data_IF_150105375470
#
_entry.id   IF_150105375470
#
_cell.length_a   1.000
_cell.length_b   1.000
_cell.length_c   1.000
_cell.angle_alpha   90.00
_cell.angle_beta   90.00
_cell.angle_gamma   90.00
#
_symmetry.space_group_name_H-M   'P 1'
#
loop_
_entity.id
_entity.type
_entity.pdbx_description
1 polymer ?
#
# COMPACT_ATOMS: atom_id res chain seq x y z
N UNK A 1 -17.06 34.50 -36.38
CA UNK A 1 -15.23 35.23 -36.25
C UNK A 1 -14.99 35.63 -35.22
N UNK A 2 -14.67 35.52 -33.79
CA UNK A 2 -14.30 34.58 -33.24
C UNK A 2 -14.37 34.62 -31.72
N UNK A 3 -15.01 33.73 -31.16
CA UNK A 3 -15.00 33.67 -29.82
C UNK A 3 -13.41 33.57 -28.92
N UNK A 4 -13.14 34.66 -28.22
CA UNK A 4 -12.33 34.62 -27.33
C UNK A 4 -12.50 34.30 -25.80
N UNK A 5 -11.35 32.98 -25.81
CA UNK A 5 -11.37 32.01 -24.55
C UNK A 5 -10.71 32.80 -23.42
N UNK A 6 -11.56 33.67 -22.26
CA UNK A 6 -10.36 33.97 -21.23
C UNK A 6 -9.95 32.54 -20.65
N UNK A 7 -8.32 32.77 -21.13
CA UNK A 7 -7.14 31.67 -20.76
C UNK A 7 -7.30 31.93 -18.56
N UNK A 8 -7.70 30.50 -18.62
CA UNK A 8 -7.68 30.24 -17.31
C UNK A 8 -5.99 29.83 -16.74
N UNK A 9 -4.93 31.06 -16.83
CA UNK A 9 -3.69 30.66 -16.31
C UNK A 9 -3.83 30.62 -14.51
N UNK A 10 -3.84 29.08 -14.05
CA UNK A 10 -4.21 28.74 -12.80
C UNK A 10 -2.48 28.36 -12.43
N UNK A 11 -1.62 29.44 -12.44
CA UNK A 11 -0.41 29.82 -11.99
C UNK A 11 -0.12 28.88 -11.00
N UNK A 12 0.56 28.06 -10.85
CA UNK A 12 1.89 27.26 -9.85
C UNK A 12 1.07 26.86 -8.41
N UNK A 13 0.32 25.58 -7.94
CA UNK A 13 0.63 25.23 -7.10
C UNK A 13 1.56 23.89 -7.48
N UNK A 14 2.71 24.63 -7.49
CA UNK A 14 3.58 23.39 -7.66
C UNK A 14 5.15 24.09 -6.72
N UNK A 15 4.48 24.30 -5.73
CA UNK A 15 5.97 24.51 -4.18
C UNK A 15 6.04 22.65 -4.64
N UNK A 16 6.83 22.18 -5.23
CA UNK A 16 7.64 21.16 -5.21
C UNK A 16 8.53 20.92 -3.74
N UNK A 17 7.98 20.51 -3.06
CA UNK A 17 8.65 20.25 -1.89
C UNK A 17 9.09 18.36 -2.33
N UNK A 18 10.47 19.17 -2.23
CA UNK A 18 11.24 17.52 -2.75
C UNK A 18 11.09 16.70 -1.82
N UNK A 19 10.05 16.12 -1.64
CA UNK A 19 9.75 14.79 -0.52
C UNK A 19 10.57 13.53 -1.26
N UNK A 20 11.64 13.06 -0.53
CA UNK A 20 12.14 11.89 -0.65
C UNK A 20 11.22 11.08 -0.45
N UNK A 21 10.68 10.22 -1.64
CA UNK A 21 10.25 8.93 -1.51
C UNK A 21 10.83 7.48 -2.06
N UNK A 22 11.02 7.53 -0.44
CA UNK A 22 11.79 6.31 -0.49
C UNK A 22 10.54 5.14 -0.75
N UNK A 23 11.43 4.28 -1.90
CA UNK A 23 10.39 3.48 -2.65
C UNK A 23 10.74 1.96 -2.47
N UNK A 24 11.09 1.80 -0.85
CA UNK A 24 11.66 0.01 -0.31
C UNK A 24 10.63 0.31 0.81
N UNK A 25 10.47 -1.20 0.46
CA UNK A 25 9.11 -1.55 1.57
C UNK A 25 9.65 -1.30 2.82
N UNK A 26 8.74 0.09 3.76
CA UNK A 26 8.69 0.32 5.23
C UNK A 26 8.84 -1.08 5.96
N UNK A 27 7.98 -2.75 5.48
CA UNK A 27 8.25 -3.63 6.69
C UNK A 27 9.55 -3.93 6.35
N UNK A 28 10.47 -4.86 5.82
CA UNK A 28 11.50 -5.23 5.58
C UNK A 28 12.77 -4.33 4.58
N UNK A 29 12.64 -3.22 4.36
CA UNK A 29 14.17 -2.16 4.47
C UNK A 29 14.70 -3.52 3.06
N UNK A 30 14.56 -4.29 2.28
CA UNK A 30 15.07 -4.85 1.53
C UNK A 30 15.07 -5.16 -0.06
N UNK A 31 13.67 -4.81 0.02
CA UNK A 31 12.91 -4.56 -1.25
C UNK A 31 12.10 -3.86 -2.01
N UNK A 32 11.76 -3.24 -3.41
CA UNK A 32 10.77 -2.24 -3.67
C UNK A 32 9.65 -2.34 -2.23
N UNK A 33 8.88 -1.02 -2.77
CA UNK A 33 7.66 -1.37 -2.16
C UNK A 33 6.73 -1.34 -3.47
N UNK A 34 5.96 -2.26 -3.44
CA UNK A 34 4.57 -3.00 -4.49
C UNK A 34 3.90 -4.04 -3.49
N UNK A 35 2.67 -3.62 -3.91
CA UNK A 35 1.19 -3.82 -3.80
C UNK A 35 1.69 -5.85 -3.43
N UNK A 36 2.27 -6.43 -4.19
CA UNK A 36 2.64 -7.91 -4.58
C UNK A 36 3.82 -8.47 -3.32
N UNK A 37 4.69 -7.17 -3.10
CA UNK A 37 5.52 -7.49 -2.14
C UNK A 37 5.08 -7.36 -0.78
N UNK A 38 4.36 -6.26 -0.50
CA UNK A 38 3.86 -6.05 1.18
C UNK A 38 2.89 -6.89 1.43
N UNK A 39 2.15 -7.77 0.48
CA UNK A 39 0.85 -8.93 0.66
C UNK A 39 1.49 -10.01 0.65
N UNK A 40 2.55 -10.63 -0.22
CA UNK A 40 2.73 -12.11 -0.64
C UNK A 40 4.45 -12.22 -0.67
N UNK A 41 5.62 -11.11 -1.12
CA UNK A 41 6.95 -11.80 -1.16
C UNK A 41 7.32 -10.86 -0.01
N UNK A 42 6.93 -10.21 1.13
CA UNK A 42 7.75 -9.70 2.23
C UNK A 42 7.63 -10.92 3.35
N UNK A 43 9.17 -10.56 3.99
CA UNK A 43 9.27 -11.66 5.03
C UNK A 43 8.06 -11.55 6.30
N UNK A 44 8.11 -10.19 6.59
CA UNK A 44 6.74 -9.71 7.60
C UNK A 44 5.49 -10.50 7.09
N UNK A 45 4.98 -10.13 5.92
CA UNK A 45 3.85 -10.91 5.32
C UNK A 45 3.05 -11.99 5.31
N UNK A 46 5.03 -13.21 5.24
CA UNK A 46 4.55 -14.51 5.12
C UNK A 46 4.96 -14.90 6.63
N UNK A 47 5.13 -14.39 7.25
CA UNK A 47 4.58 -14.25 9.34
C UNK A 47 3.54 -14.28 9.55
N UNK A 48 3.24 -13.16 8.78
CA UNK A 48 1.67 -13.01 9.20
C UNK A 48 0.32 -13.91 9.02
N UNK A 49 0.79 -14.39 7.57
CA UNK A 49 0.02 -15.53 6.69
C UNK A 49 0.49 -16.74 7.68
N UNK A 50 1.30 -17.37 7.77
CA UNK A 50 1.82 -18.37 9.31
C UNK A 50 1.09 -18.47 9.94
N UNK A 51 0.87 -16.80 10.95
CA UNK A 51 0.22 -17.19 12.21
C UNK A 51 -1.16 -17.25 11.90
N UNK A 52 -1.56 -17.03 10.88
CA UNK A 52 -3.25 -16.45 10.21
C UNK A 52 -3.53 -17.94 9.89
N UNK A 53 -2.62 -19.30 9.50
CA UNK A 53 -2.78 -20.63 8.87
C UNK A 53 -3.93 -21.25 10.39
N UNK A 54 -4.80 -21.18 10.08
CA UNK A 54 -5.61 -21.96 11.08
C UNK A 54 -5.41 -23.51 10.41
N UNK A 55 -4.12 -24.18 11.21
CA UNK A 55 -4.11 -26.10 11.40
C UNK A 55 -5.42 -26.40 11.29
N UNK A 56 -6.18 -26.99 9.98
CA UNK A 56 -7.37 -27.60 9.67
C UNK A 56 -7.12 -28.65 10.68
N UNK A 57 -6.90 -28.92 11.73
CA UNK A 57 -6.68 -30.15 12.38
C UNK A 57 -7.90 -30.44 13.49
N UNK A 58 -9.60 -30.36 12.95
CA UNK A 58 -10.41 -30.86 13.27
C UNK A 58 -11.59 -29.73 13.70
N UNK A 59 -12.89 -29.47 12.99
CA UNK A 59 -13.54 -28.70 13.09
C UNK A 59 -13.87 -28.99 14.29
N UNK A 60 -14.10 -28.55 15.38
CA UNK A 60 -14.71 -28.29 17.05
C UNK A 60 -14.68 -26.37 16.91
N UNK A 61 -15.67 -26.45 17.07
CA UNK A 61 -16.53 -24.94 17.28
C UNK A 61 -15.66 -24.33 18.36
N UNK A 62 -15.72 -23.20 18.38
CA UNK A 62 -15.85 -21.96 18.94
C UNK A 62 -14.71 -21.03 18.84
N UNK A 63 -15.16 -19.53 17.71
CA UNK A 63 -14.81 -18.49 17.80
C UNK A 63 -15.80 -17.71 18.51
N UNK A 64 -15.29 -17.05 19.68
CA UNK A 64 -16.25 -16.14 20.45
C UNK A 64 -17.08 -15.54 20.15
N UNK A 65 -17.96 -15.72 20.84
CA UNK A 65 -19.43 -14.64 21.13
C UNK A 65 -18.71 -12.88 20.84
N UNK A 66 -19.39 -12.55 20.24
CA UNK A 66 -19.31 -10.92 20.34
C UNK A 66 -20.17 -10.43 21.71
#
# INVERSE_FOLDING_TARGET
>A
MGCQAIGVQRDTCKLLLHIHVDLTCPLCTKSPESTSHVLFGCEFARSCWNISSVTVAGVEENMCKR
#
